data_IF_183083770545
#
_entry.id   IF_183083770545
#
_cell.length_a   1.000
_cell.length_b   1.000
_cell.length_c   1.000
_cell.angle_alpha   90.00
_cell.angle_beta   90.00
_cell.angle_gamma   90.00
#
_symmetry.space_group_name_H-M   'P 1'
#
loop_
_entity.id
_entity.type
_entity.pdbx_description
1 polymer ?
#
# COMPACT_ATOMS: atom_id res chain seq x y z
N UNK A 1 -10.95 -2.24 -6.96
CA UNK A 1 -10.71 -1.20 -6.23
C UNK A 1 -9.82 -0.70 -6.50
N UNK A 2 -9.60 0.45 -7.54
CA UNK A 2 -8.21 0.88 -7.25
C UNK A 2 -7.62 2.22 -6.33
N UNK A 3 -6.36 2.19 -5.85
CA UNK A 3 -5.74 3.01 -5.20
C UNK A 3 -5.86 4.53 -4.81
N UNK A 4 -6.94 5.42 -5.97
CA UNK A 4 -8.03 6.40 -6.45
C UNK A 4 -8.91 6.43 -5.18
N UNK A 5 -9.25 5.62 -5.10
CA UNK A 5 -10.57 5.08 -4.13
C UNK A 5 -9.82 5.63 -2.68
N UNK A 6 -9.11 4.80 -2.46
CA UNK A 6 -7.97 4.97 -1.11
C UNK A 6 -7.70 6.59 -1.07
N UNK A 7 -7.27 7.02 -1.80
CA UNK A 7 -6.76 8.34 -1.97
C UNK A 7 -7.71 9.11 -1.25
N UNK A 8 -9.06 9.04 -2.33
CA UNK A 8 -10.21 9.54 -2.10
C UNK A 8 -10.79 10.09 -0.51
N UNK A 9 -10.65 8.58 -0.09
CA UNK A 9 -11.08 8.34 1.00
C UNK A 9 -10.18 9.03 2.15
N UNK A 10 -8.95 8.47 1.78
CA UNK A 10 -8.04 9.33 2.86
C UNK A 10 -7.84 10.95 3.05
N UNK A 11 -7.83 11.28 1.36
CA UNK A 11 -8.40 13.42 1.17
C UNK A 11 -9.85 13.44 2.21
N UNK A 12 -10.95 13.09 1.94
CA UNK A 12 -12.25 13.17 2.81
C UNK A 12 -12.09 12.94 4.53
N UNK A 13 -11.42 11.87 4.88
CA UNK A 13 -11.33 11.42 6.48
C UNK A 13 -10.40 12.71 7.13
N UNK A 14 -9.09 12.80 5.97
CA UNK A 14 -8.09 13.94 6.79
C UNK A 14 -8.36 14.75 6.58
N UNK A 15 -9.96 15.92 5.56
CA UNK A 15 -9.83 16.87 5.61
C UNK A 15 -9.06 17.74 4.69
N UNK A 16 -8.45 17.03 4.07
CA UNK A 16 -7.20 17.17 2.72
C UNK A 16 -7.76 18.29 1.74
N UNK A 17 -7.44 19.40 1.13
CA UNK A 17 -8.14 19.69 -0.09
C UNK A 17 -7.81 19.43 -1.18
N UNK A 18 -6.68 19.25 -1.31
CA UNK A 18 -5.65 18.50 -2.97
C UNK A 18 -5.58 17.05 -2.94
N UNK A 19 -5.99 15.52 -3.61
CA UNK A 19 -5.34 14.50 -3.75
C UNK A 19 -4.13 14.69 -3.60
N UNK A 20 -3.60 15.32 -4.52
CA UNK A 20 -2.20 15.42 -4.19
C UNK A 20 -1.26 15.70 -3.12
N UNK A 21 -1.66 16.11 -1.96
CA UNK A 21 -0.72 16.24 -0.99
C UNK A 21 -1.06 14.86 -0.43
N UNK A 22 -1.68 13.89 -0.71
CA UNK A 22 -1.54 12.42 -0.41
C UNK A 22 -0.77 11.53 -1.18
N UNK A 23 0.19 10.70 -0.47
CA UNK A 23 0.71 9.63 -1.05
C UNK A 23 0.55 8.59 -0.24
N UNK A 24 0.47 7.27 -1.04
CA UNK A 24 -0.15 6.19 0.00
C UNK A 24 1.28 5.29 -0.43
N UNK A 25 2.09 4.64 0.02
CA UNK A 25 3.62 3.26 -0.48
C UNK A 25 2.80 2.24 0.40
N UNK A 26 3.69 1.26 -0.73
CA UNK A 26 3.67 -0.11 0.12
C UNK A 26 5.30 -0.59 0.11
N UNK A 27 6.01 -0.97 1.11
CA UNK A 27 7.36 -1.54 1.15
C UNK A 27 8.03 -0.54 0.55
N UNK A 28 8.07 0.95 0.94
CA UNK A 28 8.70 1.95 0.74
C UNK A 28 8.68 2.52 -0.66
N UNK A 29 7.56 2.13 -1.67
CA UNK A 29 7.32 2.31 -3.48
C UNK A 29 5.65 3.02 -3.04
N UNK A 30 6.09 4.32 -3.88
CA UNK A 30 5.07 4.83 -4.19
C UNK A 30 3.61 4.28 -4.91
N UNK A 31 2.15 4.53 -4.96
CA UNK A 31 1.68 3.89 -5.08
C UNK A 31 0.95 4.68 -6.44
N UNK A 32 0.79 4.37 -7.93
CA UNK A 32 -0.01 5.07 -8.70
C UNK A 32 -1.64 4.80 -8.46
N UNK A 33 -2.18 6.06 -8.73
CA UNK A 33 -4.01 6.11 -8.47
C UNK A 33 -4.95 5.11 -9.44
N UNK A 34 -3.78 4.78 -10.35
CA UNK A 34 -4.73 3.79 -11.40
C UNK A 34 -4.21 2.24 -10.89
N UNK A 35 -3.76 1.90 -9.91
CA UNK A 35 -3.46 0.86 -9.52
C UNK A 35 -4.57 0.16 -8.93
N UNK A 36 -4.47 -1.29 -8.91
CA UNK A 36 -6.12 -2.14 -8.65
C UNK A 36 -4.94 -2.60 -7.52
N UNK A 37 -6.14 -2.92 -6.21
CA UNK A 37 -5.70 -3.57 -4.81
C UNK A 37 -4.79 -4.73 -5.45
N UNK A 38 -5.46 -5.70 -6.20
CA UNK A 38 -5.09 -6.92 -6.52
C UNK A 38 -3.59 -6.66 -7.17
N UNK A 39 -3.43 -5.84 -7.85
CA UNK A 39 -1.95 -5.56 -8.55
C UNK A 39 -1.11 -5.14 -7.11
N UNK A 40 -0.98 -4.27 -6.59
CA UNK A 40 -0.62 -4.08 -5.62
C UNK A 40 -0.28 -5.50 -4.33
N UNK A 41 -1.03 -5.97 -4.24
CA UNK A 41 -0.84 -6.89 -3.23
C UNK A 41 -0.36 -8.42 -4.29
N UNK A 42 -0.64 -8.76 -5.40
CA UNK A 42 0.24 -9.78 -6.34
C UNK A 42 1.32 -9.01 -6.55
N UNK A 43 1.65 -8.18 -7.07
CA UNK A 43 3.22 -7.42 -7.42
C UNK A 43 4.08 -6.49 -6.54
N UNK A 44 3.43 -5.94 -5.08
CA UNK A 44 4.18 -5.22 -4.04
C UNK A 44 4.69 -5.86 -3.09
N UNK A 45 3.44 -6.39 -2.86
CA UNK A 45 3.18 -6.91 -1.19
C UNK A 45 3.38 -8.05 -1.04
N UNK A 46 3.08 -9.17 -1.86
CA UNK A 46 4.11 -10.67 -1.55
C UNK A 46 5.15 -10.57 -2.27
N UNK A 47 5.86 -9.52 -2.65
CA UNK A 47 7.25 -9.65 -2.70
C UNK A 47 7.87 -10.09 -1.51
N UNK A 48 8.03 -11.61 -1.78
CA UNK A 48 8.66 -12.25 -0.72
C UNK A 48 10.09 -12.23 -0.89
N UNK A 49 10.99 -11.53 -0.20
CA UNK A 49 12.25 -11.77 -0.43
C UNK A 49 12.14 -13.60 -0.91
N UNK A 50 12.69 -13.86 -2.16
CA UNK A 50 13.03 -15.09 -2.90
C UNK A 50 14.32 -15.72 -2.00
N UNK A 51 15.01 -15.27 -1.49
CA UNK A 51 15.96 -15.46 -0.09
C UNK A 51 15.08 -16.08 0.82
N UNK A 52 14.68 -15.53 1.53
CA UNK A 52 13.68 -15.64 3.27
C UNK A 52 12.90 -17.33 2.91
N UNK A 53 12.87 -17.78 1.95
CA UNK A 53 12.17 -18.80 2.05
C UNK A 53 12.73 -20.19 2.67
N UNK A 54 14.20 -20.16 2.77
CA UNK A 54 14.29 -21.30 3.81
C UNK A 54 14.37 -21.46 5.34
N UNK A 55 14.12 -19.97 5.86
CA UNK A 55 14.19 -19.92 7.87
C UNK A 55 13.00 -19.24 8.14
N UNK A 56 11.59 -19.30 7.46
CA UNK A 56 10.64 -18.59 8.24
C UNK A 56 9.15 -19.93 8.09
N UNK A 57 9.50 -21.16 8.85
CA UNK A 57 9.03 -21.77 9.72
C UNK A 57 8.18 -21.49 10.52
N UNK A 58 7.38 -20.33 11.01
CA UNK A 58 6.61 -19.27 11.76
C UNK A 58 6.07 -19.20 10.96
N UNK A 59 4.04 -19.41 11.12
CA UNK A 59 2.78 -19.09 10.24
C UNK A 59 2.65 -17.54 10.87
N UNK A 60 2.61 -16.47 10.69
CA UNK A 60 2.39 -15.65 11.13
C UNK A 60 0.89 -15.11 10.74
N UNK A 61 0.43 -14.94 11.27
CA UNK A 61 -1.26 -14.75 11.36
C UNK A 61 -1.22 -13.18 10.22
N UNK A 62 0.01 -12.26 9.83
CA UNK A 62 -0.13 -11.22 8.96
C UNK A 62 -0.11 -11.43 7.75
N UNK A 63 0.19 -12.73 7.57
CA UNK A 63 0.33 -13.20 5.66
C UNK A 63 -0.92 -13.11 5.23
N UNK A 64 -2.52 -12.25 6.05
CA UNK A 64 -3.20 -12.41 5.04
C UNK A 64 -3.81 -10.54 4.77
N UNK A 65 -2.87 -9.74 5.59
CA UNK A 65 -3.45 -8.51 5.87
C UNK A 65 -2.70 -7.33 4.94
N UNK A 66 -2.68 -7.15 3.65
CA UNK A 66 -1.85 -6.21 2.87
C UNK A 66 -1.84 -4.85 3.97
N UNK A 67 -0.74 -4.10 4.15
CA UNK A 67 -0.42 -3.11 4.91
C UNK A 67 0.08 -2.01 4.34
N UNK A 68 -0.35 -1.43 4.12
CA UNK A 68 -0.31 0.13 3.07
C UNK A 68 -0.32 1.46 4.09
N UNK A 69 0.61 2.18 3.68
CA UNK A 69 1.29 3.42 4.15
C UNK A 69 1.21 4.66 3.50
N UNK A 70 0.30 5.73 4.51
CA UNK A 70 0.50 6.77 3.83
C UNK A 70 0.80 7.93 4.42
N UNK A 71 1.28 9.27 3.98
CA UNK A 71 1.23 10.49 4.33
C UNK A 71 1.06 11.73 3.69
N UNK A 72 1.40 13.01 4.38
CA UNK A 72 0.95 13.89 3.34
C UNK A 72 2.44 14.69 3.08
N UNK A 73 2.23 14.59 1.58
CA UNK A 73 3.41 15.20 0.53
C UNK A 73 3.09 16.64 1.04
N UNK A 74 4.22 17.67 1.14
CA UNK A 74 4.31 18.50 0.45
C UNK A 74 4.90 19.05 -0.47
N UNK A 75 4.06 19.39 -1.41
CA UNK A 75 5.32 19.65 -2.33
C UNK A 75 5.59 21.07 -2.26
#
# INVERSE_FOLDING_TARGET
>A
MTIRLLLKYLVSKLRVENESEIEITCRGQQLLPFLTLQHVRDNIWTLRDTTRTLLSDSSSTMDHVMVLHYGRSIS
#
